data_IF_355540845817
#
_entry.id   IF_355540845817
#
_cell.length_a   1.000
_cell.length_b   1.000
_cell.length_c   1.000
_cell.angle_alpha   90.00
_cell.angle_beta   90.00
_cell.angle_gamma   90.00
#
_symmetry.space_group_name_H-M   'P 1'
#
loop_
_entity.id
_entity.type
_entity.pdbx_description
1 polymer ?
#
# COMPACT_ATOMS: atom_id res chain seq x y z
N UNK A 1 -50.11 -0.19 13.50
CA UNK A 1 -48.45 -0.01 13.55
C UNK A 1 -47.99 -0.61 13.12
N UNK A 2 -47.36 -0.93 11.73
CA UNK A 2 -46.81 -2.16 11.45
C UNK A 2 -44.85 -1.09 11.60
N UNK A 3 -44.11 -2.07 12.11
CA UNK A 3 -42.48 -1.68 12.52
C UNK A 3 -42.34 -1.92 10.77
N UNK A 4 -41.71 -0.80 10.34
CA UNK A 4 -40.70 -0.87 9.40
C UNK A 4 -39.37 -1.08 10.01
N UNK A 5 -39.27 -2.80 10.12
CA UNK A 5 -37.97 -3.56 9.89
C UNK A 5 -37.54 -2.47 8.98
N UNK A 6 -36.58 -1.69 8.92
CA UNK A 6 -35.19 -0.66 8.46
C UNK A 6 -34.47 -1.95 8.52
N UNK A 7 -34.51 -3.11 7.24
CA UNK A 7 -33.43 -3.86 6.81
C UNK A 7 -32.10 -2.85 6.05
N UNK A 8 -31.14 -2.38 7.34
CA UNK A 8 -30.22 -2.08 6.79
C UNK A 8 -30.09 -2.53 5.02
N UNK A 9 -29.82 -1.92 4.20
CA UNK A 9 -29.10 -2.18 3.03
C UNK A 9 -27.93 -3.31 3.53
N UNK A 10 -28.10 -4.34 3.59
CA UNK A 10 -27.02 -5.42 3.64
C UNK A 10 -26.47 -4.48 2.26
N UNK A 11 -24.58 -4.38 2.29
CA UNK A 11 -23.52 -4.05 1.35
C UNK A 11 -23.82 -5.43 0.47
N UNK A 12 -24.58 -6.03 -0.19
CA UNK A 12 -24.85 -6.78 -1.00
C UNK A 12 -23.16 -6.10 -1.84
N UNK A 13 -22.35 -6.85 -1.41
CA UNK A 13 -20.87 -7.24 -2.12
C UNK A 13 -21.40 -7.34 -3.59
N UNK A 14 -21.60 -6.47 -4.14
CA UNK A 14 -21.54 -7.18 -5.41
C UNK A 14 -20.20 -7.72 -5.66
N UNK A 15 -20.34 -8.73 -5.75
CA UNK A 15 -19.19 -9.72 -5.95
C UNK A 15 -19.52 -9.65 -7.82
N UNK A 16 -18.43 -8.92 -7.87
CA UNK A 16 -18.26 -8.22 -9.47
C UNK A 16 -18.30 -9.57 -10.43
N UNK A 17 -19.30 -10.03 -11.35
CA UNK A 17 -19.29 -11.37 -11.87
C UNK A 17 -19.05 -10.32 -13.21
N UNK A 18 -18.11 -10.97 -13.81
CA UNK A 18 -17.15 -10.89 -14.79
C UNK A 18 -17.55 -12.11 -15.25
N UNK A 19 -17.30 -12.78 -16.62
CA UNK A 19 -17.35 -14.35 -16.79
C UNK A 19 -15.66 -14.17 -17.98
N UNK A 20 -15.15 -15.03 -17.56
CA UNK A 20 -14.36 -14.97 -19.00
C UNK A 20 -12.86 -14.13 -18.59
N UNK A 21 -11.83 -14.03 -17.90
CA UNK A 21 -10.52 -12.91 -18.06
C UNK A 21 -11.59 -11.58 -17.25
N UNK A 22 -11.60 -11.77 -15.46
CA UNK A 22 -11.62 -10.36 -15.11
C UNK A 22 -10.66 -9.44 -14.99
N UNK A 23 -11.27 -8.08 -15.23
CA UNK A 23 -10.02 -7.14 -14.73
C UNK A 23 -9.39 -7.63 -13.64
N UNK A 24 -8.56 -7.64 -13.65
CA UNK A 24 -6.99 -7.42 -11.94
C UNK A 24 -8.45 -6.35 -11.44
N UNK A 25 -8.16 -6.59 -10.04
CA UNK A 25 -8.87 -5.87 -9.52
C UNK A 25 -7.82 -4.19 -9.51
N UNK A 26 -8.15 -2.97 -9.69
CA UNK A 26 -7.28 -1.84 -9.17
C UNK A 26 -6.30 -2.00 -8.56
N UNK A 27 -6.53 -2.59 -7.32
CA UNK A 27 -6.00 -2.86 -5.77
C UNK A 27 -4.62 -3.51 -6.61
N UNK A 28 -5.14 -5.02 -7.07
CA UNK A 28 -4.15 -5.90 -7.59
C UNK A 28 -3.13 -4.73 -8.94
N UNK A 29 -3.69 -4.23 -9.50
CA UNK A 29 -3.04 -3.80 -10.58
C UNK A 29 -1.89 -2.75 -9.80
N UNK A 30 -2.25 -1.84 -9.21
CA UNK A 30 -1.47 -1.26 -8.01
C UNK A 30 -0.27 -1.87 -7.34
N UNK A 31 -0.73 -2.64 -7.19
CA UNK A 31 0.53 -3.64 -6.33
C UNK A 31 1.45 -4.12 -7.13
N UNK A 32 1.01 -4.59 -8.44
CA UNK A 32 1.99 -4.24 -9.33
C UNK A 32 2.73 -3.96 -10.16
N UNK A 33 2.13 -2.52 -9.93
CA UNK A 33 3.23 -1.44 -10.09
C UNK A 33 4.37 -0.95 -9.24
N UNK A 34 5.65 -1.40 -9.53
CA UNK A 34 6.48 -1.25 -7.90
C UNK A 34 6.64 0.42 -7.71
N UNK A 35 6.80 1.72 -8.82
CA UNK A 35 6.73 2.38 -8.49
C UNK A 35 5.64 2.96 -7.52
N UNK A 36 3.94 2.50 -7.30
CA UNK A 36 2.79 2.49 -6.60
C UNK A 36 3.19 2.28 -5.44
N UNK A 37 3.55 0.40 -5.46
CA UNK A 37 3.91 0.27 -4.16
C UNK A 37 4.87 0.43 -3.52
N UNK A 38 5.77 1.04 -3.97
CA UNK A 38 7.04 1.68 -3.23
C UNK A 38 6.32 3.11 -2.13
N UNK A 39 5.52 3.87 -3.10
CA UNK A 39 4.84 4.60 -2.44
C UNK A 39 3.95 4.37 -0.93
N UNK A 40 3.15 3.59 -1.46
CA UNK A 40 2.53 2.85 -0.36
C UNK A 40 3.61 2.44 0.91
N UNK A 41 4.61 1.49 0.28
CA UNK A 41 5.46 0.88 1.25
C UNK A 41 6.26 2.26 2.06
N UNK A 42 6.61 3.48 1.48
CA UNK A 42 7.21 4.58 2.53
C UNK A 42 6.16 4.95 3.52
N UNK A 43 4.92 4.62 3.24
CA UNK A 43 3.97 5.61 4.04
C UNK A 43 3.67 4.45 5.21
N UNK A 44 4.22 3.49 4.91
CA UNK A 44 3.86 2.02 6.42
C UNK A 44 4.88 2.23 7.29
N UNK A 45 4.82 1.69 8.94
CA UNK A 45 5.60 1.67 9.72
C UNK A 45 6.29 0.24 9.68
N UNK A 46 7.91 1.30 10.50
CA UNK A 46 9.08 0.85 10.09
C UNK A 46 8.39 -0.76 10.61
N UNK A 47 8.15 -1.30 11.00
CA UNK A 47 7.80 -2.46 12.15
C UNK A 47 6.75 -3.42 10.90
N UNK A 48 5.92 -2.61 10.44
CA UNK A 48 4.92 -3.61 9.46
C UNK A 48 6.12 -3.96 8.01
N UNK A 49 6.73 -2.93 7.90
CA UNK A 49 7.63 -3.40 7.04
C UNK A 49 8.93 -3.88 6.78
N UNK A 50 9.19 -4.36 8.01
CA UNK A 50 10.07 -5.12 8.29
C UNK A 50 9.56 -6.60 8.61
N UNK A 51 8.55 -6.58 9.12
CA UNK A 51 7.82 -8.34 9.69
C UNK A 51 6.85 -8.77 8.95
N UNK A 52 6.16 -8.07 8.64
CA UNK A 52 4.58 -8.23 7.60
C UNK A 52 5.18 -8.23 6.52
N UNK A 53 5.45 -7.11 5.63
CA UNK A 53 5.85 -6.54 4.07
C UNK A 53 6.61 -7.54 3.44
N UNK A 54 7.76 -8.02 4.11
CA UNK A 54 9.04 -8.91 3.33
C UNK A 54 8.70 -10.37 3.38
N UNK A 55 7.39 -10.72 4.21
CA UNK A 55 6.79 -12.06 3.84
C UNK A 55 5.82 -12.25 2.86
N UNK A 56 5.33 -11.31 2.42
CA UNK A 56 4.22 -11.10 1.41
C UNK A 56 4.73 -11.92 -0.11
N UNK A 57 5.73 -11.44 -0.56
CA UNK A 57 6.24 -12.33 -1.75
C UNK A 57 7.85 -11.51 -1.98
N UNK A 58 8.34 -12.55 -2.71
CA UNK A 58 9.49 -12.36 -3.16
C UNK A 58 9.96 -11.09 -3.81
N UNK A 59 8.81 -10.31 -4.85
CA UNK A 59 8.46 -9.49 -5.49
C UNK A 59 8.92 -8.27 -4.54
N UNK A 60 7.97 -8.28 -3.21
CA UNK A 60 7.90 -7.11 -2.37
C UNK A 60 9.11 -6.88 -1.88
N UNK A 61 9.76 -8.07 -1.09
CA UNK A 61 11.47 -8.10 -0.76
C UNK A 61 12.02 -7.94 -1.74
N UNK A 62 12.58 -7.86 -2.79
CA UNK A 62 13.13 -7.63 -3.55
C UNK A 62 13.17 -6.03 -4.27
N UNK A 63 11.99 -5.42 -3.58
CA UNK A 63 11.82 -3.72 -3.97
C UNK A 63 11.93 -3.47 -2.72
N UNK A 64 11.63 -4.11 -1.74
CA UNK A 64 12.43 -3.43 -0.68
C UNK A 64 14.08 -2.90 -0.45
N UNK A 65 14.68 -4.04 -1.21
CA UNK A 65 16.31 -4.12 -0.84
C UNK A 65 16.25 -3.17 -2.30
N UNK A 66 15.63 -3.46 -3.06
CA UNK A 66 16.06 -2.45 -4.11
C UNK A 66 16.13 -0.93 -4.04
N UNK A 67 15.35 -0.19 -3.06
CA UNK A 67 14.32 1.02 -3.43
C UNK A 67 15.06 1.75 -2.10
N UNK A 68 15.88 2.59 -2.80
CA UNK A 68 16.92 3.63 -1.47
C UNK A 68 16.16 4.09 -0.95
N UNK A 69 14.67 4.87 -0.80
CA UNK A 69 13.66 6.16 -0.21
C UNK A 69 13.17 4.38 0.69
N UNK A 70 12.71 3.38 0.63
CA UNK A 70 12.37 2.24 1.55
C UNK A 70 13.92 2.42 2.63
N UNK A 71 15.00 2.09 1.94
CA UNK A 71 15.87 1.85 2.80
C UNK A 71 16.43 2.84 3.71
N UNK A 72 16.00 3.81 3.38
CA UNK A 72 16.20 4.97 4.23
C UNK A 72 15.17 4.65 5.40
N UNK A 73 13.48 4.93 4.86
CA UNK A 73 12.59 4.44 5.98
C UNK A 73 13.24 3.42 6.76
N UNK A 74 13.91 2.49 6.57
CA UNK A 74 14.15 1.53 7.62
C UNK A 74 15.56 1.92 8.26
N UNK A 75 16.39 3.15 8.16
CA UNK A 75 17.44 3.55 8.55
C UNK A 75 18.59 2.64 8.08
N UNK A 76 18.36 1.37 6.87
CA UNK A 76 19.39 0.92 6.66
C UNK A 76 20.53 1.73 5.68
N UNK A 77 19.80 2.61 5.21
CA UNK A 77 20.72 3.31 4.38
C UNK A 77 20.34 5.02 5.25
N UNK A 78 21.88 5.54 5.32
CA UNK A 78 22.23 6.84 6.09
C UNK A 78 21.68 8.33 5.21
N UNK A 79 20.20 8.59 5.68
CA UNK A 79 20.04 10.00 5.40
C UNK A 79 20.51 10.96 5.02
N UNK A 80 21.14 11.77 4.05
CA UNK A 80 21.81 12.98 4.31
C UNK A 80 20.90 14.19 4.89
N UNK A 81 22.09 14.95 5.41
CA UNK A 81 21.28 16.06 5.84
C UNK A 81 20.57 16.99 5.14
N UNK A 82 20.80 16.99 3.76
CA UNK A 82 19.94 17.63 2.24
C UNK A 82 19.02 17.43 2.07
N UNK A 83 18.57 16.04 3.04
CA UNK A 83 17.33 15.36 2.87
C UNK A 83 16.09 15.47 4.29
N UNK A 84 16.81 15.34 5.05
CA UNK A 84 16.61 15.61 6.56
C UNK A 84 15.46 17.16 6.36
N UNK A 85 14.28 17.22 6.07
CA UNK A 85 13.53 18.60 6.55
C UNK A 85 12.73 19.03 4.77
N UNK A 86 12.87 17.88 3.87
CA UNK A 86 11.52 18.50 3.03
C UNK A 86 10.23 18.80 3.75
N UNK A 87 10.38 19.91 4.56
CA UNK A 87 9.23 20.36 4.94
C UNK A 87 9.69 21.44 5.08
N UNK A 88 10.31 22.21 4.14
CA UNK A 88 10.72 23.81 4.11
C UNK A 88 9.36 24.65 4.00
N UNK A 89 8.70 25.12 5.22
CA UNK A 89 7.44 26.06 5.20
C UNK A 89 8.25 27.32 3.89
N UNK A 90 7.54 27.79 3.26
CA UNK A 90 7.98 28.63 1.95
C UNK A 90 7.15 29.68 2.63
N UNK A 91 7.00 30.21 3.28
CA UNK A 91 6.84 31.55 3.51
C UNK A 91 5.37 32.24 3.14
#
# INVERSE_FOLDING_TARGET
MASHVEEYPGYKTAIQQQPGIGPKSAINQALNIPEILEMVLVEMDMRTLLTCTQRVCRAWLNLIKASPSIQKALFFTPIKESEWGVGKKDA
#
